data_IF_626936102487
#
_entry.id   IF_626936102487
#
_cell.length_a   1.000
_cell.length_b   1.000
_cell.length_c   1.000
_cell.angle_alpha   90.00
_cell.angle_beta   90.00
_cell.angle_gamma   90.00
#
_symmetry.space_group_name_H-M   'P 1'
#
loop_
_entity.id
_entity.type
_entity.pdbx_description
1 polymer ?
#
# COMPACT_ATOMS: atom_id res chain seq x y z
N UNK A 1 -38.57 19.86 29.48
CA UNK A 1 -38.19 19.64 28.00
C UNK A 1 -36.40 20.09 27.98
N UNK A 2 -35.52 18.96 28.44
CA UNK A 2 -34.24 19.31 28.42
C UNK A 2 -33.75 19.09 26.68
N UNK A 3 -33.26 20.25 25.87
CA UNK A 3 -32.65 20.41 24.50
C UNK A 3 -31.14 19.77 24.71
N UNK A 4 -31.23 18.28 24.15
CA UNK A 4 -29.90 18.05 23.73
C UNK A 4 -28.77 18.91 23.08
N UNK A 5 -27.76 19.55 23.72
CA UNK A 5 -26.62 20.18 23.30
C UNK A 5 -25.25 19.28 22.64
N UNK A 6 -24.92 19.59 21.55
CA UNK A 6 -23.89 18.90 20.66
C UNK A 6 -22.38 19.46 21.52
N UNK A 7 -21.76 18.57 22.33
CA UNK A 7 -19.98 18.75 22.72
C UNK A 7 -19.74 18.86 21.59
N UNK A 8 -19.18 19.46 21.09
CA UNK A 8 -17.63 19.87 19.81
C UNK A 8 -16.64 19.62 20.85
N UNK A 9 -16.13 18.18 20.76
CA UNK A 9 -14.65 18.23 21.37
C UNK A 9 -13.96 18.89 20.17
N UNK A 10 -13.07 19.69 20.26
CA UNK A 10 -11.80 19.73 19.83
C UNK A 10 -10.82 19.04 19.29
N UNK A 11 -10.74 17.64 19.66
CA UNK A 11 -10.28 16.99 18.99
C UNK A 11 -10.28 16.42 18.24
N UNK A 12 -11.61 16.62 17.92
CA UNK A 12 -12.00 16.07 16.28
C UNK A 12 -11.03 17.11 15.00
N UNK A 13 -10.49 18.22 14.98
CA UNK A 13 -10.18 19.02 14.48
C UNK A 13 -8.79 18.94 13.82
N UNK A 14 -7.99 18.32 15.02
CA UNK A 14 -6.65 17.97 14.90
C UNK A 14 -6.26 16.44 14.39
N UNK A 15 -7.30 15.89 14.08
CA UNK A 15 -6.67 14.65 13.40
C UNK A 15 -7.73 14.28 12.09
N UNK A 16 -7.73 15.28 11.23
CA UNK A 16 -8.78 15.69 9.91
C UNK A 16 -7.44 14.29 9.55
N UNK A 17 -7.95 13.53 8.71
CA UNK A 17 -7.47 12.23 7.23
C UNK A 17 -7.01 12.80 6.14
N UNK A 18 -5.63 12.92 5.78
CA UNK A 18 -5.16 13.77 4.63
C UNK A 18 -6.37 12.85 3.52
N UNK A 19 -6.83 13.88 2.99
CA UNK A 19 -8.05 13.23 1.30
C UNK A 19 -7.74 13.55 0.61
N UNK A 20 -7.20 13.35 -0.81
CA UNK A 20 -6.42 11.81 -0.55
C UNK A 20 -5.02 11.92 0.41
N UNK A 21 -4.54 10.74 0.94
CA UNK A 21 -3.51 10.32 1.35
C UNK A 21 -2.47 10.75 0.33
N UNK A 22 -0.94 11.02 0.86
CA UNK A 22 -0.20 10.56 -0.35
C UNK A 22 0.88 9.62 0.53
N UNK A 23 1.97 9.17 -0.61
CA UNK A 23 2.95 8.05 -0.42
C UNK A 23 3.32 7.89 0.56
N UNK A 24 3.96 9.43 1.06
CA UNK A 24 5.26 9.98 2.33
C UNK A 24 4.42 9.91 3.55
N UNK A 25 3.06 10.01 3.90
CA UNK A 25 2.41 10.07 4.79
C UNK A 25 2.55 8.74 5.87
N UNK A 26 2.84 9.21 7.08
CA UNK A 26 2.33 7.98 7.84
C UNK A 26 1.46 7.18 7.70
N UNK A 27 1.33 5.63 8.10
CA UNK A 27 0.41 4.97 8.08
C UNK A 27 -0.94 4.96 8.76
N UNK A 28 -0.34 5.71 9.71
CA UNK A 28 -1.59 6.31 11.01
C UNK A 28 -2.35 7.06 10.29
N UNK A 29 -1.99 8.13 8.84
CA UNK A 29 -2.89 9.08 7.97
C UNK A 29 -3.57 8.30 7.49
N UNK A 30 -3.88 6.51 6.91
CA UNK A 30 -5.34 5.62 6.67
C UNK A 30 -6.09 5.87 8.11
N UNK A 31 -7.16 5.56 7.00
CA UNK A 31 -8.61 5.56 8.10
C UNK A 31 -8.45 4.34 8.96
N UNK A 32 -8.91 4.15 10.17
CA UNK A 32 -9.18 3.32 11.04
C UNK A 32 -8.00 2.69 11.95
N UNK A 33 -6.88 3.51 11.38
CA UNK A 33 -5.60 3.65 12.15
C UNK A 33 -5.38 4.59 12.84
N UNK A 34 -5.23 4.59 14.45
CA UNK A 34 -4.68 5.92 14.98
C UNK A 34 -3.40 5.43 15.04
N UNK A 35 -3.08 6.74 15.09
CA UNK A 35 -1.68 7.24 15.91
C UNK A 35 -1.36 6.38 17.40
N UNK A 36 -0.44 5.58 17.47
CA UNK A 36 0.07 5.21 18.56
C UNK A 36 -0.94 4.26 19.06
N UNK A 37 -1.75 3.57 18.15
CA UNK A 37 -2.63 2.60 18.53
C UNK A 37 -2.03 1.42 17.82
N UNK A 38 -2.99 0.33 18.19
CA UNK A 38 -2.74 -1.11 18.34
C UNK A 38 -2.05 -1.58 16.69
N UNK A 39 -3.11 -0.71 15.92
CA UNK A 39 -2.42 -1.43 13.98
C UNK A 39 -1.45 -1.03 14.10
N UNK A 40 -1.18 0.19 14.16
CA UNK A 40 0.41 1.27 14.04
C UNK A 40 0.93 0.49 14.74
N UNK A 41 1.69 0.39 15.62
CA UNK A 41 2.54 -0.48 16.24
C UNK A 41 2.82 -1.74 15.87
N UNK A 42 1.71 -2.59 15.08
CA UNK A 42 1.64 -3.79 14.49
C UNK A 42 2.30 -3.95 13.09
N UNK A 43 2.04 -2.75 12.69
CA UNK A 43 2.56 -2.38 11.11
C UNK A 43 4.32 -1.67 11.65
N UNK A 44 4.24 -1.04 12.48
CA UNK A 44 5.45 -0.46 12.39
C UNK A 44 6.33 -1.43 12.92
N UNK A 45 5.98 -2.16 14.18
CA UNK A 45 6.95 -2.96 14.33
C UNK A 45 7.27 -4.47 12.66
N UNK A 46 6.64 -4.57 11.85
CA UNK A 46 6.88 -5.11 10.50
C UNK A 46 7.71 -3.99 9.37
N UNK A 47 8.46 -2.80 9.92
CA UNK A 47 8.65 -1.17 9.25
C UNK A 47 7.73 -1.42 7.93
N UNK A 48 6.38 -1.44 8.09
CA UNK A 48 4.84 -0.54 7.32
C UNK A 48 5.14 0.54 7.57
N UNK A 49 6.27 1.53 7.85
CA UNK A 49 5.57 2.98 8.36
C UNK A 49 4.39 3.87 7.25
N UNK A 50 4.64 3.86 5.96
CA UNK A 50 4.26 4.60 5.56
C UNK A 50 3.49 4.31 4.68
N UNK A 51 2.06 5.20 3.52
CA UNK A 51 1.16 4.86 3.07
C UNK A 51 1.79 4.23 2.03
N UNK A 52 3.05 4.45 1.33
CA UNK A 52 3.73 3.74 0.24
C UNK A 52 4.46 2.44 0.82
N UNK A 53 4.51 2.28 1.94
CA UNK A 53 5.13 0.73 2.31
C UNK A 53 3.72 -0.11 2.42
N UNK A 54 2.71 0.47 3.06
CA UNK A 54 1.58 -0.24 3.38
C UNK A 54 0.58 -0.36 1.72
N UNK A 55 0.76 -0.01 0.93
CA UNK A 55 0.19 -0.09 -0.44
C UNK A 55 0.85 -0.82 -1.38
N UNK A 56 2.70 -0.91 -1.17
CA UNK A 56 3.73 -2.34 -1.66
C UNK A 56 3.24 -3.70 -1.12
N UNK A 57 3.14 -3.56 0.26
CA UNK A 57 2.72 -4.82 1.13
C UNK A 57 0.99 -4.88 0.55
N UNK A 58 0.23 -4.55 0.63
CA UNK A 58 -1.33 -5.07 0.00
C UNK A 58 -1.49 -5.44 -1.53
N UNK A 59 0.04 -5.15 -2.04
CA UNK A 59 0.72 -5.14 -3.71
C UNK A 59 1.30 -7.00 -3.81
N UNK A 60 1.76 -6.83 -3.04
CA UNK A 60 2.93 -8.09 -3.21
C UNK A 60 2.61 -9.11 -2.39
N UNK A 61 2.26 -8.89 -0.48
CA UNK A 61 2.05 -9.95 0.14
C UNK A 61 0.46 -9.45 1.17
N UNK A 62 -0.37 -9.41 0.55
CA UNK A 62 -1.88 -9.14 1.06
C UNK A 62 -2.10 -9.88 2.23
N UNK A 63 -1.64 -11.77 2.31
CA UNK A 63 -2.03 -11.96 3.38
C UNK A 63 -1.33 -12.06 4.63
N UNK A 64 -0.07 -11.33 4.47
CA UNK A 64 1.22 -11.09 5.26
C UNK A 64 0.69 -10.08 6.11
N UNK A 65 0.04 -8.85 5.10
CA UNK A 65 -0.53 -7.60 5.18
C UNK A 65 -2.07 -7.75 6.93
N UNK A 66 -3.03 -8.65 6.14
CA UNK A 66 -3.88 -9.27 7.16
C UNK A 66 -3.49 -9.90 8.05
N UNK A 67 -2.56 -10.93 7.92
CA UNK A 67 -1.79 -11.33 9.38
C UNK A 67 -1.37 -10.26 10.46
N UNK A 68 -0.61 -9.05 9.70
CA UNK A 68 0.07 -8.16 10.99
C UNK A 68 -1.42 -7.11 11.63
N UNK A 69 -2.10 -7.27 10.75
CA UNK A 69 -3.51 -6.30 11.56
C UNK A 69 -4.23 -7.56 12.51
N UNK A 70 -4.49 -8.34 11.52
CA UNK A 70 -5.22 -9.68 12.46
C UNK A 70 -6.48 -9.34 12.77
N UNK A 71 -7.04 -10.46 13.88
CA UNK A 71 -8.37 -10.68 14.41
C UNK A 71 -9.30 -9.05 14.65
N UNK A 72 -8.50 -8.12 14.97
CA UNK A 72 -9.15 -6.90 15.54
C UNK A 72 -9.52 -5.79 14.18
N UNK A 73 -8.67 -6.12 13.23
CA UNK A 73 -9.36 -5.31 12.23
C UNK A 73 -10.57 -6.49 11.42
N UNK A 74 -11.21 -5.79 12.06
CA UNK A 74 -12.92 -6.28 11.16
C UNK A 74 -12.52 -5.74 9.43
N UNK A 75 -13.36 -6.68 8.73
CA UNK A 75 -13.84 -6.77 6.94
C UNK A 75 -14.16 -5.25 6.75
N UNK A 76 -14.92 -5.02 7.53
CA UNK A 76 -15.31 -3.37 7.35
C UNK A 76 -14.48 -2.41 7.90
N UNK A 77 -13.41 -2.52 8.63
CA UNK A 77 -12.43 -1.58 8.65
C UNK A 77 -11.35 -2.00 8.12
N UNK A 78 -10.97 -3.02 7.55
CA UNK A 78 -10.23 -3.61 6.60
C UNK A 78 -10.29 -2.55 5.08
N UNK A 79 -11.95 -3.09 4.45
CA UNK A 79 -12.47 -2.34 3.31
C UNK A 79 -12.36 -0.63 3.61
N UNK A 80 -12.70 -0.41 4.44
CA UNK A 80 -12.37 0.74 4.51
C UNK A 80 -11.27 1.65 4.37
N UNK A 81 -10.03 1.47 5.15
CA UNK A 81 -8.46 1.15 5.15
C UNK A 81 -7.85 1.19 3.84
N UNK A 82 -8.34 0.22 3.05
CA UNK A 82 -8.19 0.18 1.84
C UNK A 82 -8.51 0.77 0.91
N UNK A 83 -9.96 1.47 0.43
CA UNK A 83 -10.24 2.09 0.00
C UNK A 83 -9.81 3.66 0.03
N UNK A 84 -9.42 3.78 1.34
CA UNK A 84 -8.68 5.36 1.41
C UNK A 84 -7.72 5.18 1.26
N UNK A 85 -6.34 4.31 1.68
CA UNK A 85 -5.59 4.02 1.25
C UNK A 85 -5.03 4.20 -0.60
N UNK A 86 -6.19 3.52 -1.28
CA UNK A 86 -6.44 3.42 -2.82
C UNK A 86 -6.68 4.41 -3.42
N UNK A 87 -6.93 5.72 -2.76
CA UNK A 87 -7.48 7.46 -3.31
C UNK A 87 -6.00 7.89 -3.76
N UNK A 88 -4.33 7.51 -2.94
CA UNK A 88 -3.60 7.65 -3.07
C UNK A 88 -2.94 8.39 -4.52
N UNK A 89 -2.42 9.19 -4.81
CA UNK A 89 -2.04 9.61 -5.93
C UNK A 89 -0.44 9.42 -5.85
N UNK A 90 -0.66 8.22 -6.79
CA UNK A 90 1.25 7.57 -6.72
C UNK A 90 2.27 8.43 -7.94
N UNK A 91 1.34 9.27 -8.36
CA UNK A 91 2.35 10.13 -9.50
C UNK A 91 2.99 9.49 -10.77
N UNK A 92 3.80 9.95 -11.58
CA UNK A 92 4.88 9.48 -12.45
C UNK A 92 6.06 8.91 -12.16
N UNK A 93 5.87 8.41 -10.85
CA UNK A 93 7.63 7.61 -10.79
C UNK A 93 7.07 6.57 -11.08
N UNK A 94 8.48 5.80 -11.59
CA UNK A 94 8.46 4.42 -11.73
C UNK A 94 9.85 3.80 -11.51
N UNK A 95 10.13 2.90 -11.16
CA UNK A 95 10.88 1.99 -10.48
C UNK A 95 10.88 0.92 -12.12
N UNK A 96 12.85 0.47 -12.39
CA UNK A 96 12.74 0.06 -13.68
C UNK A 96 13.88 -1.13 -13.06
N UNK A 97 12.97 -2.57 -13.04
CA UNK A 97 14.10 -3.56 -13.05
C UNK A 97 14.61 -4.03 -14.28
N UNK A 98 16.19 -4.36 -15.01
CA UNK A 98 16.35 -4.47 -16.51
C UNK A 98 17.22 -5.54 -16.31
N UNK A 99 17.09 -6.22 -17.17
CA UNK A 99 18.19 -7.56 -17.46
C UNK A 99 18.66 -7.52 -18.98
N UNK A 100 18.94 -8.54 -19.36
CA UNK A 100 20.00 -8.63 -20.56
C UNK A 100 18.86 -7.71 -21.95
N UNK A 101 17.69 -8.70 -22.25
CA UNK A 101 16.38 -8.77 -22.72
C UNK A 101 15.64 -8.36 -22.50
N UNK A 102 15.49 -7.46 -21.18
CA UNK A 102 13.84 -7.05 -20.50
C UNK A 102 14.03 -6.11 -19.99
N UNK A 103 13.28 -5.15 -19.88
CA UNK A 103 12.96 -4.03 -18.97
C UNK A 103 11.63 -4.20 -18.02
N UNK A 104 11.04 -4.31 -16.62
CA UNK A 104 9.93 -3.71 -15.57
C UNK A 104 10.17 -2.94 -15.39
N UNK A 105 8.55 -2.27 -15.78
CA UNK A 105 8.53 -1.13 -14.75
C UNK A 105 6.61 -1.49 -14.13
N UNK A 106 7.52 -0.82 -13.14
CA UNK A 106 6.51 -0.70 -11.47
C UNK A 106 6.35 0.45 -11.08
N UNK A 107 5.24 0.79 -10.55
CA UNK A 107 4.79 2.16 -9.77
C UNK A 107 5.25 2.08 -8.70
N UNK A 108 4.93 3.27 -7.69
CA UNK A 108 5.62 3.10 -6.19
C UNK A 108 5.60 2.32 -5.35
N UNK A 109 4.30 1.37 -5.76
CA UNK A 109 3.42 0.28 -4.62
C UNK A 109 3.73 -1.00 -5.34
N UNK A 110 5.03 -0.91 -6.20
CA UNK A 110 5.88 -2.23 -6.94
C UNK A 110 4.61 -3.08 -7.88
N UNK A 111 3.49 -2.62 -8.33
CA UNK A 111 2.71 -2.86 -9.01
C UNK A 111 3.05 -2.78 -10.58
N UNK A 112 3.00 -3.95 -11.59
CA UNK A 112 3.58 -3.69 -12.74
C UNK A 112 2.66 -2.82 -13.71
N UNK A 113 3.28 -2.14 -14.30
CA UNK A 113 2.84 -1.09 -15.64
C UNK A 113 2.67 -1.51 -16.67
N UNK A 114 3.87 -2.16 -17.17
CA UNK A 114 4.76 -2.75 -18.34
C UNK A 114 5.84 -3.24 -18.06
N UNK A 115 6.11 -4.51 -19.14
CA UNK A 115 7.48 -5.18 -19.94
C UNK A 115 7.66 -4.51 -20.81
N UNK A 116 8.93 -4.77 -20.95
CA UNK A 116 9.46 -4.53 -22.76
C UNK A 116 10.52 -5.84 -22.59
N UNK A 117 10.20 -7.06 -24.10
CA UNK A 117 10.89 -7.93 -23.73
C UNK A 117 11.44 -8.04 -25.35
N UNK A 118 13.25 -8.16 -25.66
CA UNK A 118 13.23 -7.56 -26.59
C UNK A 118 13.31 -7.06 -27.61
N UNK A 119 12.72 -5.59 -27.21
CA UNK A 119 12.36 -4.75 -27.59
C UNK A 119 11.10 -4.52 -28.10
N UNK A 120 10.03 -5.37 -27.38
CA UNK A 120 8.52 -4.96 -27.71
C UNK A 120 8.07 -5.26 -26.52
N UNK A 121 7.14 -3.94 -26.40
CA UNK A 121 6.32 -3.18 -25.06
C UNK A 121 5.23 -3.93 -25.10
N UNK A 122 4.80 -4.97 -23.69
CA UNK A 122 3.41 -5.17 -23.08
C UNK A 122 2.88 -4.67 -22.32
N UNK A 123 1.54 -3.93 -22.23
CA UNK A 123 0.93 -3.90 -20.99
C UNK A 123 0.67 -4.65 -19.98
N UNK A 124 0.24 -4.40 -18.72
CA UNK A 124 -0.37 -4.87 -17.93
C UNK A 124 -1.44 -5.99 -17.83
N UNK A 125 -2.27 -4.96 -18.60
CA UNK A 125 -3.77 -6.26 -19.69
C UNK A 125 -3.50 -7.19 -20.13
N UNK A 126 -2.09 -7.24 -20.90
CA UNK A 126 -1.75 -8.37 -21.89
C UNK A 126 -0.82 -9.10 -20.74
N UNK A 127 -0.25 -8.69 -19.94
CA UNK A 127 0.39 -9.85 -18.93
C UNK A 127 -0.13 -10.39 -17.66
N UNK A 128 -1.39 -10.41 -17.41
CA UNK A 128 -2.20 -10.84 -16.63
C UNK A 128 -2.34 -12.52 -17.13
N UNK A 129 -1.86 -12.41 -18.46
CA UNK A 129 -2.30 -13.78 -18.67
C UNK A 129 -0.36 -14.61 -19.03
N UNK A 130 0.18 -14.34 -18.62
CA UNK A 130 1.85 -14.10 -18.62
C UNK A 130 2.41 -14.41 -16.99
N UNK A 131 1.87 -15.46 -16.24
CA UNK A 131 2.42 -15.91 -15.04
C UNK A 131 3.34 -15.82 -14.21
N UNK A 132 4.42 -16.21 -15.61
CA UNK A 132 5.99 -16.18 -15.38
C UNK A 132 6.48 -14.67 -15.24
N UNK A 133 5.49 -13.88 -15.50
CA UNK A 133 6.36 -12.12 -14.92
C UNK A 133 6.02 -11.41 -14.04
N UNK A 134 5.10 -12.40 -13.10
CA UNK A 134 4.72 -12.37 -11.59
C UNK A 134 5.50 -13.01 -10.72
N UNK A 135 6.01 -14.44 -11.41
CA UNK A 135 6.75 -15.22 -10.42
C UNK A 135 8.34 -14.64 -10.35
N UNK A 136 8.68 -13.99 -11.83
CA UNK A 136 9.67 -13.03 -12.07
C UNK A 136 9.68 -11.93 -10.78
N UNK A 137 8.66 -11.41 -10.89
CA UNK A 137 8.79 -10.11 -9.75
C UNK A 137 9.04 -10.51 -8.08
N UNK A 138 8.08 -11.49 -8.20
CA UNK A 138 7.86 -12.07 -7.17
C UNK A 138 9.41 -12.98 -6.46
N UNK A 139 10.48 -13.38 -7.03
CA UNK A 139 11.20 -13.50 -7.40
C UNK A 139 12.69 -12.79 -7.08
N UNK A 140 12.28 -11.65 -7.65
CA UNK A 140 13.42 -10.62 -7.28
C UNK A 140 12.70 -9.59 -5.98
N UNK A 141 11.74 -9.61 -5.81
CA UNK A 141 10.79 -8.93 -4.12
C UNK A 141 11.49 -9.72 -3.31
N UNK A 142 11.53 -10.90 -3.19
CA UNK A 142 12.12 -11.99 -2.18
C UNK A 142 13.53 -12.01 -2.42
N UNK A 143 14.09 -11.87 -3.31
CA UNK A 143 15.34 -11.70 -3.13
C UNK A 143 16.45 -10.47 -2.63
N UNK A 144 15.86 -9.43 -2.52
CA UNK A 144 16.07 -8.30 -1.85
C UNK A 144 16.23 -8.22 -0.12
N UNK A 145 14.90 -9.23 0.32
CA UNK A 145 15.20 -9.43 1.48
C UNK A 145 16.51 -9.58 2.47
N UNK A 146 17.79 -9.71 1.73
CA UNK A 146 18.58 -9.94 2.21
C UNK A 146 19.89 -8.98 2.06
N UNK A 147 19.39 -7.50 1.59
CA UNK A 147 20.55 -6.43 2.07
C UNK A 147 19.57 -5.22 3.20
N UNK A 148 19.92 -5.81 4.10
CA UNK A 148 20.37 -4.56 5.56
C UNK A 148 21.49 -4.76 5.45
#
# INVERSE_FOLDING_TARGET
>A
MTEAFVVKDHYGELYKKHHPPMLGDEVWWLEKIGKDGAFHKKLAYEEVNTVQDFLKMLVVDPPKLRNILGPGMSEKMWDVTIKHAKTCVMGNKYYIFQGTNYRIFLNPICQLVKAEINGTTYPIQTLSSINRVLVLILNLMSTQSIMQ
#
